data_IF_423517604129
#
_entry.id   IF_423517604129
#
_cell.length_a   1.000
_cell.length_b   1.000
_cell.length_c   1.000
_cell.angle_alpha   90.00
_cell.angle_beta   90.00
_cell.angle_gamma   90.00
#
_symmetry.space_group_name_H-M   'P 1'
#
loop_
_entity.id
_entity.type
_entity.pdbx_description
1 polymer ?
#
# COMPACT_ATOMS: atom_id res chain seq x y z
N UNK A 1 6.16 -10.54 21.38
CA UNK A 1 5.14 -9.56 20.50
C UNK A 1 4.59 -9.86 19.73
N UNK A 2 3.29 -10.33 19.29
CA UNK A 2 2.07 -10.56 18.38
C UNK A 2 2.64 -9.92 17.32
N UNK A 3 3.12 -10.08 16.39
CA UNK A 3 3.39 -8.88 14.53
C UNK A 3 2.14 -9.33 13.76
N UNK A 4 1.33 -10.37 14.12
CA UNK A 4 0.30 -10.15 13.06
C UNK A 4 -0.76 -8.97 13.65
N UNK A 5 -1.51 -8.87 12.63
CA UNK A 5 -2.69 -7.65 12.75
C UNK A 5 -4.26 -7.95 12.20
N UNK A 6 -5.58 -7.03 13.04
CA UNK A 6 -6.60 -7.59 12.26
C UNK A 6 -7.04 -6.49 11.23
N UNK A 7 -6.31 -5.37 11.26
CA UNK A 7 -6.65 -4.03 10.41
C UNK A 7 -5.73 -3.55 9.69
N UNK A 8 -5.52 -2.76 8.76
CA UNK A 8 -4.16 -1.45 8.81
C UNK A 8 -4.17 -0.94 9.53
N UNK A 9 -4.93 -0.18 10.58
CA UNK A 9 -4.38 0.71 11.73
C UNK A 9 -4.01 0.28 12.33
N UNK A 10 -4.14 -0.90 12.50
CA UNK A 10 -3.54 -1.66 14.14
C UNK A 10 -1.93 -2.42 13.48
N UNK A 11 -1.81 -2.64 12.49
CA UNK A 11 -0.60 -2.88 11.54
C UNK A 11 0.48 -2.19 11.63
N UNK A 12 0.02 -0.81 10.50
CA UNK A 12 0.69 0.27 10.66
C UNK A 12 1.07 1.18 12.22
N UNK A 13 0.26 0.83 13.29
CA UNK A 13 0.88 1.32 14.04
C UNK A 13 1.25 0.54 14.81
N UNK A 14 1.94 -0.51 14.79
CA UNK A 14 2.50 -2.11 15.42
C UNK A 14 4.05 -1.68 14.38
N UNK A 15 3.96 -1.42 13.16
CA UNK A 15 5.27 -0.82 12.38
C UNK A 15 5.56 -0.16 12.97
N UNK A 16 5.05 1.54 12.77
CA UNK A 16 5.85 2.31 13.72
C UNK A 16 6.57 2.77 14.52
N UNK A 17 5.82 1.71 16.06
CA UNK A 17 6.12 1.16 17.19
C UNK A 17 7.51 1.00 16.97
N UNK A 18 7.53 -0.64 16.15
CA UNK A 18 8.98 -0.99 16.09
C UNK A 18 10.10 0.15 15.09
N UNK A 19 9.81 0.77 14.39
CA UNK A 19 10.47 1.88 13.72
C UNK A 19 11.23 3.11 14.49
N UNK A 20 10.55 3.23 15.72
CA UNK A 20 10.49 4.53 16.38
C UNK A 20 11.60 3.37 17.98
N UNK A 21 11.27 2.50 18.16
CA UNK A 21 12.42 1.50 18.78
C UNK A 21 13.59 0.81 18.01
N UNK A 22 13.43 0.51 17.11
CA UNK A 22 14.49 0.47 15.53
C UNK A 22 15.81 1.59 15.62
N UNK A 23 15.09 2.81 15.55
CA UNK A 23 15.80 4.33 16.02
C UNK A 23 15.51 4.82 13.53
N UNK A 24 14.76 4.13 13.80
CA UNK A 24 14.23 4.15 12.03
C UNK A 24 13.93 6.09 11.74
N UNK A 25 14.17 6.77 11.09
CA UNK A 25 13.69 8.03 10.05
C UNK A 25 12.50 7.03 9.47
N UNK A 26 11.59 8.14 10.13
CA UNK A 26 10.24 7.29 8.46
C UNK A 26 9.43 8.82 8.36
N UNK A 27 8.95 8.57 7.05
CA UNK A 27 8.22 9.65 6.27
C UNK A 27 7.30 9.04 5.92
N UNK A 28 5.65 9.46 6.22
CA UNK A 28 4.94 9.72 5.75
C UNK A 28 4.40 9.93 4.19
N UNK A 29 3.80 9.48 3.66
CA UNK A 29 3.20 9.68 2.35
C UNK A 29 1.73 9.30 2.75
N UNK A 30 0.91 10.48 2.45
CA UNK A 30 -1.02 10.48 3.31
C UNK A 30 -1.24 10.21 2.02
N UNK A 31 -2.17 9.89 1.92
CA UNK A 31 -3.48 9.56 0.86
C UNK A 31 -4.52 10.11 1.25
N UNK A 32 -4.57 11.95 0.61
CA UNK A 32 -5.04 12.72 0.56
C UNK A 32 -6.79 12.42 0.14
N UNK A 33 -7.69 12.99 0.44
CA UNK A 33 -9.00 12.81 -0.16
C UNK A 33 -9.49 11.34 0.30
N UNK A 34 -8.80 10.53 0.64
CA UNK A 34 -9.39 9.29 0.58
C UNK A 34 -9.21 8.33 2.87
N UNK A 35 -10.04 7.24 2.63
CA UNK A 35 -10.34 7.37 3.84
C UNK A 35 -10.53 5.25 4.24
N UNK A 36 -9.80 4.98 5.09
CA UNK A 36 -9.79 3.51 5.13
C UNK A 36 -10.92 2.76 5.37
N UNK A 37 -11.51 1.39 5.31
CA UNK A 37 -12.72 0.67 5.36
C UNK A 37 -13.42 0.75 7.17
N UNK A 38 -12.80 1.61 8.23
CA UNK A 38 -12.94 1.66 9.47
C UNK A 38 -12.55 3.50 9.61
N UNK A 39 -12.64 4.06 8.56
CA UNK A 39 -12.50 5.53 8.42
C UNK A 39 -11.25 6.09 8.50
N UNK A 40 -10.06 5.51 8.64
CA UNK A 40 -8.88 5.93 9.37
C UNK A 40 -8.07 6.73 8.55
N UNK A 41 -7.21 7.00 8.36
CA UNK A 41 -6.27 8.40 7.52
C UNK A 41 -5.27 7.04 6.86
N UNK A 42 -5.12 7.07 5.48
CA UNK A 42 -4.37 6.20 5.40
C UNK A 42 -3.18 6.80 4.21
N UNK A 43 -1.63 5.70 4.68
CA UNK A 43 -0.56 6.44 3.96
C UNK A 43 0.93 5.46 4.08
N UNK A 44 1.33 5.73 2.93
CA UNK A 44 2.35 4.93 3.03
C UNK A 44 3.14 5.67 3.59
N UNK A 45 4.07 4.51 4.77
CA UNK A 45 5.29 4.79 5.38
C UNK A 45 6.44 4.16 5.24
N UNK A 46 7.46 5.13 4.96
CA UNK A 46 8.49 4.45 4.28
C UNK A 46 9.72 4.96 5.59
N UNK A 47 10.02 3.49 6.23
CA UNK A 47 11.39 3.62 7.22
C UNK A 47 12.84 3.67 6.64
N UNK A 48 12.94 4.35 7.39
CA UNK A 48 14.98 4.23 6.71
C UNK A 48 16.13 4.28 8.32
N UNK A 49 16.80 2.88 7.82
CA UNK A 49 18.17 2.68 8.86
C UNK A 49 19.29 2.63 8.08
N UNK A 50 20.46 2.65 8.60
CA UNK A 50 22.03 2.49 8.29
C UNK A 50 22.15 4.57 7.58
N UNK A 51 23.33 4.74 7.20
CA UNK A 51 23.49 5.66 6.66
C UNK A 51 23.44 6.30 5.54
N UNK A 52 23.02 7.32 4.86
CA UNK A 52 22.81 8.17 4.38
C UNK A 52 23.04 8.37 2.58
N UNK A 53 24.31 7.61 3.28
CA UNK A 53 25.91 7.74 2.27
C UNK A 53 26.47 6.30 2.27
N UNK A 54 25.72 5.45 2.39
CA UNK A 54 26.10 4.18 2.14
C UNK A 54 26.18 3.47 1.00
N UNK A 55 26.96 2.94 0.48
CA UNK A 55 27.15 2.49 -0.94
C UNK A 55 26.41 1.83 -1.71
N UNK A 56 25.36 1.09 -1.28
CA UNK A 56 24.49 0.10 -1.19
C UNK A 56 23.00 0.15 -0.27
N UNK A 57 22.05 0.30 -0.78
CA UNK A 57 20.61 0.21 -0.80
C UNK A 57 20.23 -1.01 -0.98
N UNK A 58 19.36 -1.26 0.07
CA UNK A 58 17.70 -2.23 -0.45
C UNK A 58 16.49 -1.86 0.23
N UNK A 59 15.40 -2.25 -0.62
CA UNK A 59 14.39 -1.44 -0.90
C UNK A 59 13.73 -2.90 -0.20
N UNK A 60 12.57 -2.65 1.10
CA UNK A 60 11.29 -3.95 0.84
C UNK A 60 10.17 -3.28 0.80
N UNK A 61 9.76 -3.68 0.19
CA UNK A 61 8.03 -3.31 0.30
C UNK A 61 6.92 -4.13 0.39
N UNK A 62 6.00 -3.61 1.40
CA UNK A 62 5.20 -4.95 1.50
C UNK A 62 4.04 -3.97 1.05
N UNK A 63 2.72 -4.72 1.20
CA UNK A 63 1.29 -4.64 0.85
C UNK A 63 1.11 -3.88 -0.28
N UNK A 64 1.63 -4.48 -1.46
CA UNK A 64 1.41 -4.10 -2.92
C UNK A 64 -0.35 -4.53 -3.10
N UNK A 65 -0.80 -5.64 -2.96
CA UNK A 65 -2.16 -6.10 -2.56
C UNK A 65 -2.70 -5.91 -1.01
N UNK A 66 -3.65 -5.68 -0.71
CA UNK A 66 -4.68 -5.63 0.20
C UNK A 66 -4.64 -6.85 0.85
N UNK A 67 -5.06 -7.76 0.88
CA UNK A 67 -4.73 -9.12 2.19
C UNK A 67 -3.77 -9.71 2.12
N UNK A 68 -2.42 -9.39 1.36
CA UNK A 68 -0.88 -9.75 1.35
C UNK A 68 -0.55 -9.15 2.77
N UNK A 69 -0.73 -7.85 2.24
CA UNK A 69 -0.15 -6.84 3.49
C UNK A 69 0.40 -7.22 4.73
N UNK A 70 -1.16 -8.16 5.11
CA UNK A 70 -1.21 -8.31 6.86
C UNK A 70 0.21 -9.35 7.13
N UNK A 71 0.65 -10.72 6.07
CA UNK A 71 1.86 -11.09 6.52
C UNK A 71 2.90 -9.98 6.39
N UNK A 72 3.30 -9.73 5.29
CA UNK A 72 4.23 -8.33 4.85
C UNK A 72 4.65 -7.45 5.83
N UNK A 73 3.25 -7.16 6.57
CA UNK A 73 3.53 -6.04 7.78
C UNK A 73 4.33 -6.75 8.91
N UNK A 74 3.63 -7.98 8.78
CA UNK A 74 3.93 -9.03 10.30
C UNK A 74 5.45 -8.95 10.46
N UNK A 75 5.97 -9.35 9.18
CA UNK A 75 7.55 -9.46 8.99
C UNK A 75 8.40 -8.57 9.05
N UNK A 76 7.59 -7.50 8.80
CA UNK A 76 8.56 -5.86 8.75
C UNK A 76 8.85 -5.50 10.02
N UNK A 77 7.72 -5.85 10.99
CA UNK A 77 7.69 -5.26 12.22
C UNK A 77 8.55 -6.16 12.73
N UNK A 78 8.28 -7.74 13.33
CA UNK A 78 9.00 -8.54 13.55
C UNK A 78 10.11 -8.26 13.01
N UNK A 79 11.39 -8.24 12.46
CA UNK A 79 12.29 -7.52 11.95
C UNK A 79 13.02 -6.60 12.18
N UNK A 80 11.98 -5.69 12.12
CA UNK A 80 12.79 -4.52 13.00
C UNK A 80 12.46 -4.22 14.67
N UNK A 81 11.85 -5.02 14.92
CA UNK A 81 11.73 -5.54 16.87
C UNK A 81 12.79 -6.73 16.88
N UNK A 82 13.11 -7.46 16.42
CA UNK A 82 14.22 -8.34 16.57
C UNK A 82 15.77 -8.40 16.09
N UNK A 83 15.74 -7.27 15.42
CA UNK A 83 17.34 -6.56 14.80
C UNK A 83 18.05 -6.82 15.93
N UNK A 84 19.34 -6.92 15.61
CA UNK A 84 20.80 -6.45 16.93
C UNK A 84 20.85 -4.75 16.55
N UNK A 85 20.72 -4.09 17.32
CA UNK A 85 20.52 -2.26 17.81
C UNK A 85 21.49 -1.83 16.73
N UNK A 86 22.70 -2.28 16.11
CA UNK A 86 23.55 -1.65 15.48
C UNK A 86 22.95 -1.27 13.91
N UNK A 87 23.06 0.13 13.55
CA UNK A 87 22.74 0.45 12.22
C UNK A 87 23.85 -0.41 11.23
N UNK A 88 22.72 -1.18 10.32
CA UNK A 88 23.81 -1.92 8.77
C UNK A 88 23.98 -0.90 8.29
N UNK A 89 25.14 -1.58 7.66
CA UNK A 89 26.13 -1.14 6.42
C UNK A 89 25.42 -0.69 5.06
N UNK A 90 24.61 -1.23 4.87
CA UNK A 90 23.46 -0.45 4.05
C UNK A 90 22.46 0.53 4.62
N UNK A 91 22.26 0.68 3.08
CA UNK A 91 20.94 1.98 3.69
C UNK A 91 19.88 0.79 3.27
N UNK A 92 18.85 0.81 4.56
CA UNK A 92 17.48 -0.14 4.89
C UNK A 92 16.69 0.70 4.56
N UNK A 93 15.51 0.68 3.49
CA UNK A 93 14.18 1.33 2.89
C UNK A 93 13.15 0.31 3.17
N UNK A 94 12.12 1.07 3.86
CA UNK A 94 11.13 -0.03 4.34
C UNK A 94 10.18 0.49 4.31
N UNK A 95 8.97 0.32 3.25
CA UNK A 95 7.75 0.57 2.65
C UNK A 95 6.46 -0.15 3.19
N UNK A 96 5.91 0.32 4.29
CA UNK A 96 4.94 -0.18 4.51
C UNK A 96 3.17 1.06 4.92
N UNK A 97 2.28 0.64 4.19
CA UNK A 97 2.50 -0.38 2.86
C UNK A 97 2.16 0.49 1.40
N UNK A 98 2.93 -0.06 0.59
CA UNK A 98 2.64 0.85 -0.86
C UNK A 98 1.35 1.17 -1.71
N UNK A 99 0.41 0.58 -1.17
CA UNK A 99 -1.19 0.34 -1.44
C UNK A 99 -1.82 0.28 -0.08
N UNK A 100 -1.77 1.00 1.03
CA UNK A 100 -2.46 1.47 2.05
C UNK A 100 -4.36 1.90 2.25
N UNK A 101 -4.86 1.98 0.33
CA UNK A 101 -6.19 1.34 0.38
C UNK A 101 -6.72 -0.19 0.35
N UNK A 102 -5.88 -0.56 -0.83
CA UNK A 102 -5.80 -1.96 -0.61
C UNK A 102 -5.83 -2.41 0.70
N UNK A 103 -4.87 -2.13 1.42
CA UNK A 103 -4.36 -3.25 2.57
C UNK A 103 -5.85 -2.72 3.65
N UNK A 104 -5.90 -1.07 4.04
CA UNK A 104 -7.30 -1.23 4.44
C UNK A 104 -8.72 -1.69 4.14
N UNK A 105 -8.85 -1.89 2.88
CA UNK A 105 -9.89 -2.18 2.21
C UNK A 105 -9.76 -3.54 1.94
N UNK A 106 -9.26 -4.18 1.92
CA UNK A 106 -8.54 -5.87 1.91
C UNK A 106 -8.48 -6.04 0.23
N UNK A 107 -8.26 -5.20 -0.45
CA UNK A 107 -8.69 -5.37 -1.97
C UNK A 107 -7.25 -5.65 -2.81
N UNK A 108 -7.37 -6.48 -3.50
CA UNK A 108 -6.19 -6.53 -4.29
C UNK A 108 -5.40 -5.31 -5.60
N UNK A 109 -6.96 -4.33 -5.20
CA UNK A 109 -6.08 -3.17 -5.89
C UNK A 109 -6.25 -2.19 -5.19
N UNK A 110 -5.98 -0.66 -6.09
CA UNK A 110 -6.06 0.78 -5.06
C UNK A 110 -7.63 1.22 -5.48
N UNK A 111 -7.61 2.14 -5.17
CA UNK A 111 -9.20 2.98 -4.77
C UNK A 111 -9.42 3.38 -6.56
N UNK A 112 -8.95 2.83 -7.07
CA UNK A 112 -9.26 3.01 -9.01
C UNK A 112 -9.39 1.34 -9.55
N UNK A 113 -9.61 0.66 -8.22
CA UNK A 113 -9.06 -0.14 -9.50
C UNK A 113 -8.26 -1.15 -10.20
N UNK A 114 -7.11 -0.15 -9.93
CA UNK A 114 -6.27 -0.30 -10.23
C UNK A 114 -5.30 -1.29 -9.68
N UNK A 115 -4.39 -2.79 -10.33
CA UNK A 115 -3.30 -3.45 -9.56
C UNK A 115 -2.31 -2.58 -9.98
N UNK A 116 -1.65 -1.96 -8.74
CA UNK A 116 -0.42 -1.30 -9.28
C UNK A 116 1.15 -1.93 -9.21
N UNK A 117 0.53 -3.54 -9.43
CA UNK A 117 1.90 -4.10 -9.75
C UNK A 117 2.09 -4.56 -11.36
N UNK A 118 0.79 -4.10 -12.06
CA UNK A 118 0.13 -3.93 -13.64
C UNK A 118 1.12 -2.54 -13.74
N UNK A 119 0.85 -1.35 -13.15
CA UNK A 119 1.18 0.03 -13.69
C UNK A 119 2.13 0.82 -13.52
N UNK A 120 3.38 -0.11 -13.58
CA UNK A 120 4.26 1.00 -13.27
C UNK A 120 4.89 1.33 -14.36
N UNK A 121 4.44 2.36 -15.19
CA UNK A 121 5.27 2.88 -16.60
C UNK A 121 6.55 3.49 -16.16
N UNK A 122 7.35 3.37 -17.16
CA UNK A 122 8.75 4.18 -17.08
C UNK A 122 8.55 6.02 -17.23
N UNK A 123 9.04 6.21 -16.64
CA UNK A 123 9.29 7.92 -16.78
C UNK A 123 10.21 8.57 -18.63
N UNK A 124 10.86 6.85 -19.31
CA UNK A 124 11.40 6.92 -20.53
C UNK A 124 10.56 6.54 -21.39
N UNK A 125 9.05 6.07 -21.33
CA UNK A 125 7.40 5.37 -22.10
C UNK A 125 7.23 6.92 -22.46
N UNK A 126 7.45 7.89 -22.18
CA UNK A 126 6.61 8.88 -22.18
C UNK A 126 5.51 9.31 -22.12
N UNK A 127 4.30 10.09 -22.71
CA UNK A 127 2.98 10.24 -21.76
C UNK A 127 2.31 9.22 -21.59
N UNK A 128 1.42 9.12 -20.48
CA UNK A 128 1.18 8.17 -19.51
C UNK A 128 -0.13 7.86 -20.62
N UNK A 129 -0.41 6.74 -21.17
CA UNK A 129 -1.37 6.47 -22.05
C UNK A 129 -2.57 6.72 -21.61
N UNK A 130 -3.91 7.26 -22.66
CA UNK A 130 -4.85 7.28 -22.07
C UNK A 130 -5.71 5.90 -21.71
N UNK A 131 -6.96 5.69 -21.28
CA UNK A 131 -7.38 4.46 -21.26
C UNK A 131 -9.04 5.18 -21.52
N UNK A 132 -9.52 5.65 -21.94
CA UNK A 132 -11.21 5.76 -22.09
C UNK A 132 -12.14 4.92 -22.03
N UNK A 133 -11.53 3.67 -22.43
CA UNK A 133 -12.34 2.65 -22.10
C UNK A 133 -12.73 2.16 -21.09
N UNK A 134 -11.31 2.15 -20.02
CA UNK A 134 -11.64 2.20 -18.55
C UNK A 134 -12.08 3.17 -18.02
N UNK A 135 -12.09 4.34 -18.65
CA UNK A 135 -12.78 5.52 -17.43
C UNK A 135 -14.38 5.77 -17.81
N UNK A 136 -14.58 4.36 -18.81
CA UNK A 136 -16.16 4.44 -19.28
C UNK A 136 -17.03 3.40 -18.47
N UNK A 137 -15.68 2.58 -17.75
CA UNK A 137 -16.31 1.00 -17.47
C UNK A 137 -16.20 1.28 -15.73
N UNK A 138 -15.16 2.13 -15.43
CA UNK A 138 -14.41 2.21 -13.86
C UNK A 138 -15.86 1.99 -12.74
N UNK A 139 -16.98 2.76 -13.01
CA UNK A 139 -17.99 2.98 -12.52
C UNK A 139 -18.69 1.62 -12.21
N UNK A 140 -18.99 0.56 -13.15
CA UNK A 140 -19.14 -0.55 -13.25
C UNK A 140 -18.27 -1.60 -12.26
N UNK A 141 -17.30 -1.07 -11.96
CA UNK A 141 -16.43 -2.02 -11.44
C UNK A 141 -16.44 -1.28 -9.87
N UNK A 142 -16.90 -0.36 -9.65
CA UNK A 142 -16.87 0.29 -8.06
C UNK A 142 -18.13 -0.01 -7.83
N UNK A 143 -18.93 -1.00 -8.42
CA UNK A 143 -20.17 -0.83 -8.00
C UNK A 143 -20.42 -2.20 -7.08
N UNK A 144 -21.21 -2.25 -6.36
CA UNK A 144 -21.78 -3.24 -4.82
C UNK A 144 -22.29 -4.53 -6.20
N UNK A 145 -21.63 -5.70 -6.12
CA UNK A 145 -22.01 -7.05 -7.54
C UNK A 145 -23.23 -7.31 -6.41
N UNK A 146 -23.59 -7.34 -5.52
CA UNK A 146 -25.36 -7.67 -4.99
C UNK A 146 -25.99 -6.82 -5.22
N UNK A 147 -26.19 -5.50 -5.85
CA UNK A 147 -27.30 -4.56 -6.51
C UNK A 147 -27.12 -4.74 -7.88
N UNK A 148 -28.31 -6.15 -8.01
CA UNK A 148 -27.62 -6.87 -9.56
C UNK A 148 -28.64 -5.46 -10.72
N UNK A 149 -29.48 -5.13 -9.76
CA UNK A 149 -30.12 -4.13 -10.55
C UNK A 149 -29.45 -3.00 -11.14
N UNK A 150 -28.84 -2.07 -10.61
CA UNK A 150 -27.54 -1.45 -10.51
C UNK A 150 -26.68 -1.64 -11.70
N UNK A 151 -25.99 -2.50 -11.36
CA UNK A 151 -25.39 -3.35 -12.12
C UNK A 151 -25.89 -3.58 -13.49
N UNK A 152 -26.48 -3.82 -13.96
CA UNK A 152 -27.38 -4.17 -14.97
C UNK A 152 -27.31 -2.96 -16.05
N UNK A 153 -27.97 -1.50 -15.07
CA UNK A 153 -28.46 -0.35 -15.74
C UNK A 153 -26.66 0.05 -16.08
N UNK A 154 -26.08 0.06 -15.13
CA UNK A 154 -24.63 0.56 -15.69
C UNK A 154 -23.83 -0.28 -16.98
N UNK A 155 -23.95 -1.80 -16.63
CA UNK A 155 -23.53 -2.66 -18.18
C UNK A 155 -24.02 -2.35 -19.60
N UNK A 156 -25.87 -1.88 -18.88
CA UNK A 156 -26.41 -1.22 -20.30
C UNK A 156 -25.88 -0.35 -21.02
N UNK A 157 -25.56 0.85 -19.99
CA UNK A 157 -25.06 2.36 -20.45
C UNK A 157 -23.37 2.23 -20.74
N UNK A 158 -22.75 1.28 -20.65
CA UNK A 158 -21.31 0.93 -21.17
C UNK A 158 -21.79 0.40 -22.67
N UNK A 159 -22.47 -0.57 -22.87
CA UNK A 159 -22.65 -1.08 -24.02
C UNK A 159 -23.40 -0.13 -25.38
N UNK A 160 -24.00 0.92 -25.01
CA UNK A 160 -24.31 2.10 -26.00
C UNK A 160 -23.47 3.06 -26.20
#
# INVERSE_FOLDING_TARGET
MDSFSESYLEARNKFLVACAQAGAQVTHYHREGFRGEAGESLAADVACLGPETADRSAIVICGTHGSEAFSGSAILTRWLSSRSSGAPSVRLVLVHAINPWGFSHRTRTDENNIDINRNFVSVDDGPVPQNPAYDAVIQLLHSDPSDAARVLELHRTYKT
#
